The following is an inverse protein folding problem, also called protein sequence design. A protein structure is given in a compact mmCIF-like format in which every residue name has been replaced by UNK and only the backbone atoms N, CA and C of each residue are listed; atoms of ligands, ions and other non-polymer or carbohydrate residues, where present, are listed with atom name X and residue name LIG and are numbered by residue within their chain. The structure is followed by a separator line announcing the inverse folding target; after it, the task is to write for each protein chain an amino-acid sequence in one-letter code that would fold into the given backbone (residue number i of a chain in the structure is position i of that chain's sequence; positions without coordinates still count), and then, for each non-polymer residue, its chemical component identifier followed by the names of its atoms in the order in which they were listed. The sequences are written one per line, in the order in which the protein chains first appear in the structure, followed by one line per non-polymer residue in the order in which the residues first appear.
data_IF_589989897441
#
_entry.id   IF_589989897441
#
_cell.length_a   1.000
_cell.length_b   1.000
_cell.length_c   1.000
_cell.angle_alpha   90.00
_cell.angle_beta   90.00
_cell.angle_gamma   90.00
#
_symmetry.space_group_name_H-M   'P 1'
#
loop_
_entity.id
_entity.type
_entity.pdbx_description
1 polymer ?
#
# COMPACT_ATOMS: atom_id res chain seq x y z
N UNK A 1 -1.46 14.94 -17.02
CA UNK A 1 -2.43 15.95 -16.33
C UNK A 1 -1.59 15.22 -14.35
N UNK A 2 -1.82 16.77 -13.88
CA UNK A 2 -1.25 15.94 -12.27
C UNK A 2 0.26 16.17 -12.51
N UNK A 3 0.85 16.61 -12.65
CA UNK A 3 2.29 15.96 -13.40
C UNK A 3 3.01 16.84 -12.39
N UNK A 4 2.20 17.89 -11.81
CA UNK A 4 3.08 18.85 -10.58
C UNK A 4 3.16 18.27 -8.97
N UNK A 5 2.14 17.13 -8.93
CA UNK A 5 1.46 16.90 -8.18
C UNK A 5 2.77 15.47 -7.47
N UNK A 6 3.31 15.29 -6.48
CA UNK A 6 3.86 14.21 -5.65
C UNK A 6 3.43 13.89 -4.49
N UNK A 7 3.44 12.90 -4.26
CA UNK A 7 2.97 12.43 -2.51
C UNK A 7 3.50 13.33 -1.51
N UNK A 8 2.62 14.28 -0.86
CA UNK A 8 1.99 14.95 0.05
C UNK A 8 2.74 14.64 1.67
N UNK A 9 2.39 15.33 2.32
CA UNK A 9 2.23 15.41 3.65
C UNK A 9 1.25 14.09 4.25
N UNK A 10 -0.03 14.28 3.85
CA UNK A 10 -0.98 13.72 4.27
C UNK A 10 -0.74 12.34 3.94
N UNK A 11 -0.55 12.13 2.19
CA UNK A 11 -0.23 10.62 1.50
C UNK A 11 0.64 9.98 2.67
N UNK A 12 2.30 11.00 3.13
CA UNK A 12 3.01 10.23 4.21
C UNK A 12 2.48 9.78 5.38
N UNK A 13 1.85 10.93 5.70
CA UNK A 13 1.56 10.10 7.43
C UNK A 13 -0.08 9.32 7.54
N UNK A 14 -0.67 8.77 6.27
CA UNK A 14 -1.40 8.11 6.08
C UNK A 14 -0.84 6.77 5.60
N UNK A 15 0.36 6.18 5.09
CA UNK A 15 0.66 4.94 4.50
C UNK A 15 1.55 5.15 5.98
N UNK A 16 2.52 6.00 6.95
CA UNK A 16 3.28 5.37 7.81
C UNK A 16 2.43 5.31 8.70
N UNK A 17 1.41 6.16 9.16
CA UNK A 17 0.26 5.22 10.18
C UNK A 17 0.26 3.53 9.72
N UNK A 18 -0.87 3.52 8.83
CA UNK A 18 -0.94 1.85 8.82
C UNK A 18 -0.56 0.96 8.08
N UNK A 19 0.90 1.60 7.71
CA UNK A 19 2.05 0.07 7.79
C UNK A 19 2.96 0.10 8.52
N UNK A 20 3.26 -1.02 8.60
CA UNK A 20 4.53 -1.42 9.60
C UNK A 20 6.06 -1.22 8.80
N UNK A 21 7.03 -0.38 9.33
CA UNK A 21 8.22 -0.55 8.62
C UNK A 21 9.09 -2.02 9.29
N UNK A 22 10.18 -2.40 8.11
CA UNK A 22 10.84 -3.60 8.73
C UNK A 22 12.03 -3.38 8.65
N UNK A 23 12.69 -2.94 9.12
CA UNK A 23 14.18 -2.65 9.30
C UNK A 23 15.39 -3.89 8.76
N UNK A 24 14.98 -5.00 8.93
CA UNK A 24 15.44 -6.24 8.66
C UNK A 24 14.64 -6.99 7.50
N UNK A 25 15.01 -7.66 6.15
CA UNK A 25 14.55 -8.24 5.12
C UNK A 25 13.70 -9.74 5.89
N UNK A 26 12.62 -9.87 5.17
CA UNK A 26 12.41 -10.54 5.75
C UNK A 26 11.69 -11.74 4.44
N UNK A 27 11.12 -12.99 3.94
CA UNK A 27 10.99 -13.39 3.08
C UNK A 27 9.50 -13.37 2.48
N UNK A 28 8.89 -13.45 1.32
CA UNK A 28 7.68 -13.01 1.18
C UNK A 28 6.85 -14.10 2.19
N UNK A 29 5.46 -13.62 2.61
CA UNK A 29 4.55 -14.15 4.09
C UNK A 29 3.95 -15.96 3.08
N UNK A 30 3.65 -15.68 1.96
CA UNK A 30 3.15 -16.69 1.27
C UNK A 30 4.18 -17.27 0.42
N UNK A 31 5.46 -17.39 0.31
CA UNK A 31 6.67 -18.01 -0.36
C UNK A 31 6.91 -19.26 0.94
N UNK A 32 7.41 -20.36 0.14
CA UNK A 32 7.51 -21.80 0.85
C UNK A 32 8.47 -21.68 2.11
N UNK A 33 9.30 -20.55 1.92
CA UNK A 33 10.04 -20.23 3.12
C UNK A 33 9.53 -19.62 4.26
N UNK A 34 8.83 -19.13 4.31
CA UNK A 34 8.18 -18.62 5.58
C UNK A 34 7.58 -19.39 6.14
N UNK A 35 6.87 -19.58 5.26
CA UNK A 35 5.65 -20.88 6.08
C UNK A 35 6.31 -22.23 6.74
N UNK A 36 7.60 -22.59 5.85
CA UNK A 36 8.09 -23.70 6.38
C UNK A 36 8.86 -23.11 7.93
N UNK A 37 9.38 -21.91 8.02
CA UNK A 37 10.16 -21.35 9.44
C UNK A 37 8.72 -20.88 10.44
N UNK A 38 7.97 -20.32 9.73
CA UNK A 38 7.31 -20.75 10.72
C UNK A 38 6.31 -21.70 11.29
N UNK A 39 6.07 -23.21 10.81
CA UNK A 39 6.01 -24.37 11.14
C UNK A 39 7.09 -24.96 12.00
N UNK A 40 8.32 -24.30 12.05
CA UNK A 40 9.13 -24.81 12.63
C UNK A 40 9.71 -24.00 14.25
N UNK A 41 8.99 -22.86 13.75
CA UNK A 41 8.79 -21.56 14.91
C UNK A 41 9.71 -21.00 15.18
N UNK A 42 10.09 -20.77 14.17
CA UNK A 42 11.46 -19.87 13.91
C UNK A 42 10.68 -18.22 13.02
N UNK A 43 11.04 -17.35 13.86
CA UNK A 43 10.09 -15.77 13.28
C UNK A 43 11.16 -15.19 12.23
N UNK A 44 10.49 -15.20 10.97
CA UNK A 44 10.99 -14.98 9.75
C UNK A 44 11.50 -13.55 9.30
N UNK A 45 10.30 -12.99 10.30
CA UNK A 45 11.08 -11.40 10.38
C UNK A 45 12.36 -11.16 10.72
N UNK A 46 13.01 -12.10 12.06
CA UNK A 46 13.92 -11.60 12.80
C UNK A 46 15.07 -12.46 12.03
N UNK A 47 15.26 -13.21 10.76
CA UNK A 47 16.05 -13.59 9.83
C UNK A 47 17.44 -12.85 9.32
N UNK A 48 18.69 -13.31 10.24
CA UNK A 48 19.77 -12.89 9.36
C UNK A 48 19.84 -14.15 8.80
N UNK A 49 20.04 -15.55 8.67
CA UNK A 49 19.71 -16.22 7.43
C UNK A 49 19.11 -17.12 7.46
N UNK A 50 18.91 -18.03 6.01
CA UNK A 50 18.25 -18.84 5.67
C UNK A 50 18.93 -20.41 6.43
N UNK A 51 18.50 -20.97 7.35
CA UNK A 51 18.92 -21.93 7.91
C UNK A 51 19.12 -22.89 6.76
N UNK A 52 20.43 -23.94 7.35
CA UNK A 52 21.01 -25.09 6.20
C UNK A 52 19.73 -25.90 5.50
N UNK A 53 19.14 -26.43 6.89
CA UNK A 53 17.83 -27.38 5.93
C UNK A 53 16.82 -26.51 5.31
N UNK A 54 16.61 -25.54 5.37
CA UNK A 54 15.57 -24.75 4.56
C UNK A 54 16.45 -23.83 2.88
N UNK A 55 17.75 -24.21 3.16
CA UNK A 55 18.67 -23.54 2.03
C UNK A 55 17.64 -24.00 0.44
N UNK A 56 17.09 -24.86 0.27
CA UNK A 56 16.16 -25.06 -0.97
C UNK A 56 15.03 -24.61 -1.14
N UNK A 57 14.26 -23.74 -0.25
CA UNK A 57 13.31 -22.94 -0.11
C UNK A 57 13.20 -21.77 -0.62
N UNK A 58 12.16 -21.08 -1.54
CA UNK A 58 12.24 -19.86 -2.20
C UNK A 58 11.61 -19.16 -1.10
N UNK A 59 11.88 -18.08 -0.53
CA UNK A 59 11.74 -16.77 0.07
C UNK A 59 11.10 -15.52 -0.37
N UNK A 60 11.40 -15.80 -1.81
CA UNK A 60 11.29 -14.22 -2.90
C UNK A 60 9.71 -13.63 -2.80
N UNK A 61 9.15 -12.83 -2.98
CA UNK A 61 10.71 -11.72 -3.08
C UNK A 61 10.73 -11.53 -2.06
N UNK A 62 12.00 -10.57 -1.44
CA UNK A 62 12.35 -10.57 -0.09
C UNK A 62 11.58 -9.18 0.00
N UNK A 63 11.75 -8.58 1.43
CA UNK A 63 11.29 -7.51 1.69
C UNK A 63 11.57 -6.69 2.58
N UNK A 64 11.58 -5.18 2.45
CA UNK A 64 12.44 -4.61 3.52
C UNK A 64 11.85 -3.17 3.50
N UNK A 65 12.32 -2.52 4.84
CA UNK A 65 11.39 -0.83 4.76
C UNK A 65 10.16 -0.61 5.11
N UNK A 66 9.14 0.16 4.35
CA UNK A 66 8.14 -0.10 4.23
C UNK A 66 7.32 -0.74 3.29
N UNK A 67 7.96 -1.81 2.80
CA UNK A 67 7.54 -3.04 1.83
C UNK A 67 8.20 -2.81 0.92
N UNK A 68 9.29 -2.13 0.52
CA UNK A 68 10.08 -2.76 -0.85
C UNK A 68 10.87 -3.53 -0.77
N UNK A 69 10.60 -4.18 -2.19
CA UNK A 69 11.20 -5.48 -2.43
C UNK A 69 12.71 -5.51 -3.60
N UNK A 70 13.26 -3.91 -4.41
CA UNK A 70 14.00 -3.99 -5.29
C UNK A 70 15.77 -4.03 -4.83
N UNK A 71 15.87 -5.13 -5.31
CA UNK A 71 17.23 -5.53 -4.87
C UNK A 71 17.23 -5.86 -3.17
N UNK A 72 16.31 -6.48 -2.42
CA UNK A 72 16.72 -7.21 -1.27
C UNK A 72 16.63 -8.27 -0.95
N UNK A 73 17.62 -9.05 -0.37
CA UNK A 73 18.21 -10.01 0.16
C UNK A 73 18.43 -10.54 1.76
N UNK A 74 18.73 -11.42 1.62
CA UNK A 74 18.35 -12.20 3.36
C UNK A 74 19.77 -11.33 3.98
N UNK A 75 19.39 -11.31 5.32
CA UNK A 75 20.43 -10.82 5.96
C UNK A 75 20.31 -8.92 5.89
N UNK A 76 20.06 -8.56 5.29
CA UNK A 76 20.10 -6.99 4.93
C UNK A 76 19.26 -6.53 5.85
N UNK A 77 19.71 -5.58 6.60
CA UNK A 77 19.48 -4.62 7.68
C UNK A 77 19.58 -2.82 6.69
N UNK A 78 18.98 -2.29 7.42
CA UNK A 78 18.78 -0.75 7.01
C UNK A 78 17.88 0.14 7.92
N UNK A 79 18.93 1.20 8.27
CA UNK A 79 18.35 2.39 9.23
C UNK A 79 16.98 2.74 8.61
N UNK A 80 15.93 3.53 9.45
CA UNK A 80 15.04 4.11 9.33
C UNK A 80 15.32 5.01 8.02
N UNK A 81 16.13 6.06 8.12
CA UNK A 81 16.34 7.11 7.43
C UNK A 81 16.33 6.62 5.97
N UNK A 82 17.05 5.51 5.95
CA UNK A 82 17.70 4.27 4.04
C UNK A 82 15.92 3.74 4.12
N UNK A 83 15.21 3.04 5.19
CA UNK A 83 13.77 2.65 4.96
C UNK A 83 12.44 3.57 4.39
N UNK A 84 13.18 5.24 4.75
CA UNK A 84 12.38 6.16 4.45
C UNK A 84 12.86 6.58 3.34
N UNK A 85 14.31 6.46 2.59
CA UNK A 85 14.30 7.68 1.67
C UNK A 85 14.12 6.14 0.39
N UNK A 86 14.00 5.00 0.45
CA UNK A 86 13.56 3.80 -0.56
C UNK A 86 12.19 3.72 -0.45
N UNK A 87 11.30 4.40 0.34
CA UNK A 87 10.38 4.80 0.66
C UNK A 87 9.47 6.21 -0.93
N UNK A 88 10.29 6.75 -0.34
CA UNK A 88 9.85 8.04 -1.36
C UNK A 88 10.43 7.38 -3.06
N UNK A 89 11.00 6.83 -3.25
CA UNK A 89 11.59 6.64 -4.27
C UNK A 89 10.84 6.05 -5.51
N UNK A 90 10.41 4.76 -4.08
CA UNK A 90 9.28 3.84 -4.76
C UNK A 90 8.03 4.45 -4.89
N UNK A 91 7.36 5.12 -4.31
CA UNK A 91 6.15 6.17 -4.50
C UNK A 91 6.33 7.25 -6.35
N UNK A 92 7.60 7.88 -5.83
CA UNK A 92 7.84 7.96 -7.20
C UNK A 92 7.69 7.41 -8.78
N UNK A 93 9.01 6.08 -8.53
CA UNK A 93 9.14 5.11 -9.11
C UNK A 93 7.59 4.21 -9.21
N UNK A 94 6.62 3.85 -8.83
CA UNK A 94 5.99 2.28 -8.59
C UNK A 94 4.17 3.48 -8.96
N UNK A 95 4.20 4.61 -7.99
CA UNK A 95 2.62 4.57 -7.73
C UNK A 95 2.45 6.21 -7.79
N UNK A 96 2.98 6.68 -7.66
CA UNK A 96 2.57 8.15 -8.81
C UNK A 96 2.44 8.11 -10.30
N UNK A 97 3.29 7.46 -11.03
CA UNK A 97 3.20 7.74 -12.16
C UNK A 97 1.58 6.55 -12.81
N UNK A 98 1.89 5.38 -11.92
CA UNK A 98 0.23 4.49 -11.86
C UNK A 98 -0.97 5.12 -11.86
N UNK A 99 -0.93 6.50 -11.23
CA UNK A 99 -2.36 7.08 -10.66
C UNK A 99 -2.37 8.70 -11.71
N UNK A 100 -1.25 9.22 -12.13
CA UNK A 100 -0.97 10.40 -13.15
C UNK A 100 -1.63 9.55 -14.63
N UNK A 101 -1.19 7.97 -14.94
CA UNK A 101 -1.53 7.75 -16.07
C UNK A 101 -3.11 6.84 -16.27
N UNK A 102 -3.32 6.69 -15.01
CA UNK A 102 -4.79 6.35 -15.00
C UNK A 102 -6.09 7.12 -14.77
N UNK A 103 -5.98 8.80 -14.25
CA UNK A 103 -6.41 9.98 -13.55
C UNK A 103 -6.55 10.70 -14.96
N UNK A 104 -7.63 11.57 -15.10
CA UNK A 104 -8.14 11.76 -16.61
C UNK A 104 -8.27 13.07 -16.19
N UNK A 105 -8.70 13.84 -14.67
CA UNK A 105 -8.98 14.97 -14.22
C UNK A 105 -7.95 15.41 -13.62
N UNK A 106 -8.03 16.88 -12.81
CA UNK A 106 -7.13 17.78 -12.27
C UNK A 106 -7.90 17.03 -11.10
N UNK A 107 -6.46 17.03 -10.28
CA UNK A 107 -6.50 16.35 -8.92
C UNK A 107 -5.89 17.71 -7.59
N UNK A 108 -6.86 17.99 -6.59
CA UNK A 108 -5.76 18.86 -5.58
C UNK A 108 -4.85 17.59 -4.84
N UNK A 109 -3.98 17.91 -4.35
CA UNK A 109 -2.47 17.30 -3.86
C UNK A 109 -3.41 16.46 -2.74
N UNK A 110 -4.39 16.27 -1.72
CA UNK A 110 -4.87 15.53 -0.85
C UNK A 110 -5.52 14.48 -1.22
N UNK A 111 -6.59 14.71 -2.45
CA UNK A 111 -7.09 13.95 -3.66
C UNK A 111 -5.97 13.07 -4.73
N UNK A 112 -4.90 13.70 -4.44
CA UNK A 112 -3.54 12.43 -5.69
C UNK A 112 -2.91 11.64 -3.97
N UNK A 113 -3.01 12.58 -3.09
CA UNK A 113 -2.15 11.91 -1.57
C UNK A 113 -2.71 10.52 -1.29
N UNK A 114 -4.48 10.59 -1.46
CA UNK A 114 -5.52 9.91 -1.48
C UNK A 114 -5.34 8.48 -2.18
N UNK A 115 -5.70 8.93 -3.14
CA UNK A 115 -5.21 7.70 -4.30
C UNK A 115 -3.88 7.32 -4.27
N UNK A 116 -2.96 7.72 -4.36
CA UNK A 116 -1.86 7.13 -3.89
C UNK A 116 -1.34 6.52 -2.89
N UNK A 117 -1.98 6.68 -1.92
CA UNK A 117 -1.80 5.99 -0.57
C UNK A 117 -2.56 4.31 -1.39
N UNK A 118 -3.98 5.12 -1.33
CA UNK A 118 -4.82 3.59 -1.74
C UNK A 118 -4.07 2.56 -3.21
N UNK A 119 -3.45 3.14 -4.11
CA UNK A 119 -2.99 2.24 -4.65
C UNK A 119 -1.90 1.87 -4.18
N UNK A 120 -1.09 2.36 -3.10
CA UNK A 120 0.07 1.95 -2.43
C UNK A 120 -0.53 0.33 -1.75
N UNK A 121 -1.70 0.17 -0.80
CA UNK A 121 -2.16 -0.65 -0.06
C UNK A 121 -2.89 -2.11 -1.24
N UNK A 122 -3.70 -1.05 -2.01
CA UNK A 122 -4.22 -2.53 -2.39
C UNK A 122 -3.68 -3.03 -4.01
N UNK A 123 -2.48 -2.00 -4.31
CA UNK A 123 -2.29 -2.17 -5.88
C UNK A 123 -3.15 -1.51 -6.82
N UNK A 124 -2.68 -1.13 -8.01
CA UNK A 124 -3.36 -0.48 -9.22
C UNK A 124 -4.53 -1.45 -9.75
N UNK A 125 -3.99 -2.71 -9.87
CA UNK A 125 -4.34 -4.13 -10.44
C UNK A 125 -3.90 -4.15 -11.39
N UNK A 126 -5.17 -4.49 -12.17
CA UNK A 126 -5.07 -5.20 -13.91
C UNK A 126 -4.06 -6.66 -13.58
N UNK A 127 -4.03 -7.28 -15.05
CA UNK A 127 -3.21 -8.64 -15.46
C UNK A 127 -3.48 -9.48 -13.94
N UNK A 128 -5.28 -9.68 -13.98
CA UNK A 128 -5.26 -10.65 -13.38
C UNK A 128 -5.71 -10.81 -11.42
N UNK A 129 -5.39 -9.46 -11.24
CA UNK A 129 -5.42 -8.84 -9.88
C UNK A 129 -6.07 -7.28 -9.93
N UNK A 130 -7.29 -7.47 -8.84
CA UNK A 130 -8.43 -6.38 -8.70
C UNK A 130 -7.47 -5.24 -7.64
N UNK A 131 -7.43 -4.08 -7.99
CA UNK A 131 -7.08 -2.79 -7.41
C UNK A 131 -7.68 -1.62 -7.28
N UNK A 132 -7.81 -0.80 -6.91
CA UNK A 132 -8.23 0.65 -7.15
C UNK A 132 -8.22 1.51 -8.02
N UNK A 133 -7.52 1.20 -9.06
CA UNK A 133 -7.79 1.81 -10.40
C UNK A 133 -7.82 1.09 -11.49
N UNK A 134 -7.80 -0.43 -11.80
CA UNK A 134 -8.03 -1.35 -12.42
C UNK A 134 -8.33 -2.96 -11.57
N UNK A 135 -9.02 -3.25 -12.49
CA UNK A 135 -9.55 -4.75 -11.96
C UNK A 135 -9.15 -5.52 -12.79
N UNK A 136 -9.43 -6.91 -11.89
CA UNK A 136 -8.89 -8.20 -12.45
C UNK A 136 -8.41 -8.51 -14.40
N UNK A 137 -9.87 -8.02 -14.56
CA UNK A 137 -9.83 -7.87 -16.62
C UNK A 137 -9.41 -6.88 -16.94
N UNK A 138 -8.60 -5.82 -16.50
CA UNK A 138 -8.60 -5.25 -17.00
C UNK A 138 -9.20 -3.73 -17.30
N UNK A 139 -10.22 -3.81 -16.78
CA UNK A 139 -11.22 -2.61 -16.95
C UNK A 139 -11.01 -2.15 -15.52
N UNK A 140 -11.73 -0.44 -15.61
CA UNK A 140 -11.21 0.30 -14.58
C UNK A 140 -12.43 0.00 -13.47
N UNK A 141 -11.63 0.53 -12.18
CA UNK A 141 -12.87 0.36 -11.11
C UNK A 141 -13.65 1.00 -11.17
N UNK A 142 -14.96 0.99 -10.14
CA UNK A 142 -15.82 1.93 -9.98
C UNK A 142 -15.13 3.04 -9.24
N UNK A 143 -14.26 3.22 -8.65
CA UNK A 143 -13.89 4.54 -8.13
C UNK A 143 -13.60 5.10 -9.57
N UNK A 144 -12.50 4.41 -10.17
CA UNK A 144 -11.60 5.44 -11.05
C UNK A 144 -12.85 5.75 -12.29
N UNK A 145 -13.72 5.21 -12.61
CA UNK A 145 -14.71 5.40 -13.34
C UNK A 145 -15.50 6.93 -13.22
N UNK A 146 -15.84 6.90 -11.83
CA UNK A 146 -16.31 8.08 -11.13
C UNK A 146 -15.49 9.05 -11.16
N UNK A 147 -14.26 9.29 -11.16
CA UNK A 147 -12.87 10.17 -10.79
C UNK A 147 -12.97 10.80 -11.73
N UNK A 148 -12.27 9.91 -12.84
CA UNK A 148 -12.63 10.20 -14.30
C UNK A 148 -13.74 11.04 -14.90
N UNK A 149 -14.90 10.61 -14.05
CA UNK A 149 -16.40 11.50 -15.08
C UNK A 149 -16.63 12.71 -14.34
N UNK A 150 -15.78 13.62 -12.81
CA UNK A 150 -15.34 14.66 -12.12
C UNK A 150 -16.11 14.14 -11.22
N UNK A 151 -16.89 13.03 -10.84
CA UNK A 151 -17.95 13.17 -9.44
C UNK A 151 -16.61 12.60 -8.50
N UNK A 152 -15.83 13.41 -7.77
CA UNK A 152 -15.59 13.58 -6.66
C UNK A 152 -16.24 12.99 -5.33
N UNK A 153 -17.24 13.04 -5.05
CA UNK A 153 -17.92 12.83 -4.13
C UNK A 153 -18.47 11.30 -4.06
N UNK A 154 -18.94 10.95 -5.43
CA UNK A 154 -19.19 9.16 -5.65
C UNK A 154 -18.00 8.52 -5.30
N UNK A 155 -16.89 9.14 -6.40
CA UNK A 155 -15.57 8.26 -6.17
C UNK A 155 -15.23 8.11 -4.47
N UNK A 156 -14.78 9.21 -3.62
CA UNK A 156 -14.85 8.79 -1.93
C UNK A 156 -16.08 8.11 -1.62
N UNK A 157 -17.53 8.28 -2.29
CA UNK A 157 -17.93 6.50 -1.83
C UNK A 157 -18.03 5.50 -2.17
N UNK A 158 -16.85 5.15 -3.28
CA UNK A 158 -16.38 3.70 -3.39
C UNK A 158 -15.07 3.33 -2.42
N UNK A 159 -14.21 4.07 -1.52
CA UNK A 159 -13.29 3.81 -1.09
C UNK A 159 -13.64 2.91 -0.14
N UNK A 160 -14.92 3.12 1.04
CA UNK A 160 -15.06 2.21 2.14
C UNK A 160 -15.15 0.87 1.29
N UNK A 161 -15.19 0.43 0.26
CA UNK A 161 -15.58 -1.08 -0.47
C UNK A 161 -13.98 -1.41 -0.54
N UNK A 162 -13.26 -0.95 -0.25
CA UNK A 162 -11.76 -1.43 -0.17
C UNK A 162 -11.40 -2.13 1.22
N UNK A 163 -11.89 -2.49 1.63
CA UNK A 163 -11.59 -3.00 3.05
C UNK A 163 -11.67 -4.43 3.11
N UNK A 164 -11.48 -5.64 2.44
CA UNK A 164 -11.70 -6.96 2.15
C UNK A 164 -10.24 -7.31 2.25
N UNK A 165 -9.72 -8.51 2.87
CA UNK A 165 -8.70 -9.26 2.70
C UNK A 165 -8.89 -10.56 2.33
N UNK A 166 -9.02 -11.77 1.85
CA UNK A 166 -9.44 -13.52 1.47
C UNK A 166 -10.82 -13.37 1.48
N UNK A 167 -11.18 -12.73 0.85
CA UNK A 167 -12.74 -11.91 1.16
C UNK A 167 -13.79 -11.90 2.24
N UNK A 168 -13.02 -11.40 3.71
CA UNK A 168 -13.38 -10.97 4.83
C UNK A 168 -13.09 -9.55 4.84
N UNK A 169 -13.90 -9.23 5.63
CA UNK A 169 -14.19 -7.79 5.82
C UNK A 169 -12.86 -7.41 6.92
N UNK A 170 -12.07 -6.58 6.79
CA UNK A 170 -10.75 -6.31 7.76
C UNK A 170 -10.62 -4.86 8.63
N UNK A 171 -10.81 -4.93 10.13
CA UNK A 171 -11.17 -3.55 10.54
C UNK A 171 -10.00 -2.96 10.35
N UNK A 172 -8.72 -2.95 10.17
CA UNK A 172 -7.50 -2.15 9.95
C UNK A 172 -7.95 -1.95 8.38
N UNK A 173 -8.82 -2.15 7.59
CA UNK A 173 -8.64 -1.82 6.17
C UNK A 173 -9.90 -0.61 6.48
N UNK A 174 -10.75 -1.12 7.05
CA UNK A 174 -11.89 -0.17 7.20
C UNK A 174 -11.49 1.10 7.52
N UNK A 175 -10.54 0.85 8.76
CA UNK A 175 -9.58 2.02 9.45
C UNK A 175 -9.30 3.18 8.34
N UNK A 176 -8.61 2.40 7.77
CA UNK A 176 -7.13 3.04 6.60
C UNK A 176 -8.33 3.57 5.52
N UNK A 177 -9.35 2.90 4.75
CA UNK A 177 -10.06 3.38 3.65
C UNK A 177 -11.15 4.60 4.34
N UNK A 178 -11.48 4.52 5.58
CA UNK A 178 -12.68 6.16 5.49
C UNK A 178 -11.42 6.94 6.11
N UNK A 179 -10.57 6.50 6.98
CA UNK A 179 -9.30 7.99 7.13
C UNK A 179 -8.87 8.59 5.37
N UNK A 180 -8.17 7.24 4.69
CA UNK A 180 -8.07 7.56 2.75
C UNK A 180 -9.02 8.70 2.14
N UNK A 181 -10.69 8.12 2.81
CA UNK A 181 -11.73 8.67 2.05
C UNK A 181 -11.98 10.26 2.54
N UNK A 182 -11.76 10.41 4.40
CA UNK A 182 -11.98 12.04 4.62
C UNK A 182 -10.74 12.74 4.13
N UNK A 183 -9.48 12.31 4.28
CA UNK A 183 -8.31 13.32 2.91
C UNK A 183 -8.88 13.55 1.77
N UNK A 184 -9.22 12.70 0.88
CA UNK A 184 -9.47 12.99 0.21
C UNK A 184 -10.77 13.94 -0.44
N UNK A 185 -11.52 13.68 0.85
CA UNK A 185 -12.74 14.98 1.11
C UNK A 185 -11.67 16.06 1.25
N UNK A 186 -11.08 16.20 2.16
CA UNK A 186 -9.90 17.52 1.79
C UNK A 186 -9.45 17.86 3.40
N UNK A 187 -9.94 16.38 4.57
CA UNK A 187 -9.38 16.59 5.67
C UNK A 187 -8.01 16.51 5.38
N UNK A 188 -7.45 16.84 7.05
CA UNK A 188 -5.81 16.77 7.30
C UNK A 188 -5.68 15.18 7.71
N UNK A 189 -4.65 14.35 7.22
CA UNK A 189 -4.62 12.86 7.60
C UNK A 189 -4.62 12.64 9.13
N UNK A 190 -3.73 13.36 9.95
CA UNK A 190 -4.00 12.96 11.30
C UNK A 190 -5.49 13.18 11.92
N UNK A 191 -6.58 14.20 11.99
CA UNK A 191 -7.86 13.98 11.72
C UNK A 191 -8.49 13.02 11.58
N UNK A 192 -8.51 12.63 9.76
CA UNK A 192 -9.10 11.62 9.09
C UNK A 192 -8.46 10.46 10.21
N UNK A 193 -7.75 10.29 10.26
CA UNK A 193 -6.60 8.82 10.99
C UNK A 193 -7.85 8.82 12.44
N UNK A 194 -7.86 9.98 13.28
CA UNK A 194 -8.35 9.65 14.57
C UNK A 194 -10.03 9.34 14.40
N UNK A 195 -10.53 10.07 13.21
CA UNK A 195 -11.95 9.89 12.71
C UNK A 195 -12.22 8.21 12.14
N UNK A 196 -11.42 7.86 11.57
CA UNK A 196 -11.32 6.61 10.57
C UNK A 196 -11.33 5.56 11.87
N UNK A 197 -10.09 5.80 13.27
CA UNK A 197 -9.91 4.79 14.26
C UNK A 197 -11.51 4.47 15.05
N UNK A 198 -11.73 6.10 14.73
CA UNK A 198 -13.14 5.98 16.26
C UNK A 198 -14.39 5.25 15.37
N UNK A 199 -14.41 5.66 14.19
CA UNK A 199 -15.33 4.68 13.21
C UNK A 199 -15.54 3.79 13.79
N UNK A 200 -14.87 3.07 13.78
CA UNK A 200 -14.08 1.58 13.78
C UNK A 200 -13.64 0.76 15.17
N UNK A 201 -14.20 0.84 16.12
CA UNK A 201 -13.15 0.21 17.43
C UNK A 201 -12.89 -1.28 17.62
#
# INVERSE_FOLDING_TARGET
MNEHLTTGVDGHELNHHYEACKLRAYPDPLSPLFKALQAARIDPYKLTEVPAQFAHLSGKPWTIGWGDTEGVSVGMVISQAEADARYVKRLARDFEPAVRAAVDVELNQRQFDAVVSTVYNTGRGGGGRDGILFLGGGGPSTFLRKLNLGDYAGAAAELPKWSRAGGQIVKGLQRRREATRLVFLGMDARSAIVSGEAKFP
#
